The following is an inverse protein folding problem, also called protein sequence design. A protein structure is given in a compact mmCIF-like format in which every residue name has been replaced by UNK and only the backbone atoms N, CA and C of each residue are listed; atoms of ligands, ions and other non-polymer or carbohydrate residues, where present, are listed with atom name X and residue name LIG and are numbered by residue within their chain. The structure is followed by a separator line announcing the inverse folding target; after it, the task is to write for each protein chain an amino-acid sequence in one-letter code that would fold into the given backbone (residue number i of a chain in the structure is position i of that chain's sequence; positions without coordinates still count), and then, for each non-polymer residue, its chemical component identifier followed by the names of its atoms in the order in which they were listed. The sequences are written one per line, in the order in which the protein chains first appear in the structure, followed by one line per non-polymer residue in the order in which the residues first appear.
data_IF_133465457554
#
_entry.id   IF_133465457554
#
_cell.length_a   1.000
_cell.length_b   1.000
_cell.length_c   1.000
_cell.angle_alpha   90.00
_cell.angle_beta   90.00
_cell.angle_gamma   90.00
#
_symmetry.space_group_name_H-M   'P 1'
#
loop_
_entity.id
_entity.type
_entity.pdbx_description
1 polymer ?
#
# COMPACT_ATOMS: atom_id res chain seq x y z
N UNK A 1 33.06 19.94 -29.80
CA UNK A 1 31.97 19.21 -30.09
C UNK A 1 31.21 18.49 -28.68
N UNK A 2 31.50 18.89 -27.54
CA UNK A 2 31.12 18.56 -25.64
C UNK A 2 29.56 19.26 -25.95
N UNK A 3 29.78 20.61 -26.47
CA UNK A 3 28.47 21.51 -26.65
C UNK A 3 27.33 21.18 -27.11
N UNK A 4 27.56 20.03 -28.10
CA UNK A 4 26.60 19.21 -28.98
C UNK A 4 25.96 18.21 -28.26
N UNK A 5 26.80 17.56 -27.72
CA UNK A 5 26.64 16.06 -27.06
C UNK A 5 25.23 16.80 -25.44
N UNK A 6 25.55 17.50 -25.04
CA UNK A 6 25.32 17.82 -23.78
C UNK A 6 23.87 18.52 -24.32
N UNK A 7 23.95 19.70 -25.62
CA UNK A 7 22.93 19.85 -26.10
C UNK A 7 21.86 18.88 -26.65
N UNK A 8 22.43 17.85 -26.96
CA UNK A 8 21.47 16.49 -27.56
C UNK A 8 20.87 16.07 -26.36
N UNK A 9 21.77 15.81 -25.44
CA UNK A 9 20.79 15.15 -24.46
C UNK A 9 20.02 15.87 -23.16
N UNK A 10 20.46 16.90 -23.62
CA UNK A 10 18.69 18.29 -23.08
C UNK A 10 17.75 17.84 -23.60
N UNK A 11 18.16 17.94 -25.09
CA UNK A 11 16.80 18.27 -26.35
C UNK A 11 16.45 17.17 -25.84
N UNK A 12 16.95 15.93 -25.71
CA UNK A 12 16.11 14.73 -25.94
C UNK A 12 15.48 14.09 -24.47
N UNK A 13 15.96 14.65 -23.35
CA UNK A 13 15.10 14.74 -22.28
C UNK A 13 14.39 15.85 -21.50
N UNK A 14 14.30 16.94 -22.44
CA UNK A 14 13.05 17.63 -22.80
C UNK A 14 12.30 17.46 -23.90
N UNK A 15 12.57 17.13 -25.00
CA UNK A 15 11.75 16.19 -25.29
C UNK A 15 11.02 14.65 -24.99
N UNK A 16 11.36 14.32 -24.22
CA UNK A 16 11.09 13.26 -23.86
C UNK A 16 9.69 13.48 -22.27
N UNK A 17 10.54 14.28 -21.50
CA UNK A 17 9.81 15.30 -20.53
C UNK A 17 8.57 15.43 -20.82
N UNK A 18 8.31 16.43 -22.30
CA UNK A 18 7.14 17.08 -22.79
C UNK A 18 6.70 16.03 -23.34
N UNK A 19 7.00 14.85 -24.05
CA UNK A 19 6.15 13.56 -24.42
C UNK A 19 5.59 12.87 -23.50
N UNK A 20 6.69 12.55 -22.41
CA UNK A 20 5.84 11.61 -21.57
C UNK A 20 4.36 12.29 -20.34
N UNK A 21 4.55 14.31 -20.42
CA UNK A 21 3.67 14.67 -19.79
C UNK A 21 2.41 14.92 -21.05
N UNK A 22 2.47 14.97 -22.10
CA UNK A 22 1.91 15.39 -23.14
C UNK A 22 0.88 14.31 -23.84
N UNK A 23 0.71 12.92 -23.91
CA UNK A 23 0.04 12.15 -24.58
C UNK A 23 -0.11 11.13 -23.46
N UNK A 24 -1.43 10.96 -22.49
CA UNK A 24 -2.42 9.93 -22.40
C UNK A 24 -3.42 11.10 -21.01
N UNK A 25 -4.30 11.24 -21.40
CA UNK A 25 -5.18 11.74 -20.17
C UNK A 25 -6.18 10.48 -19.48
N UNK A 26 -6.88 10.63 -18.55
CA UNK A 26 -6.04 11.87 -17.42
C UNK A 26 -6.11 10.61 -15.76
N UNK A 27 -4.69 10.80 -15.61
CA UNK A 27 -4.36 10.18 -13.93
C UNK A 27 -4.05 11.84 -13.57
N UNK A 28 -5.21 12.30 -13.40
CA UNK A 28 -4.86 14.20 -13.08
C UNK A 28 -5.26 14.39 -11.70
N UNK A 29 -5.03 12.89 -10.73
CA UNK A 29 -4.89 13.05 -9.38
C UNK A 29 -3.83 12.78 -8.25
N UNK A 30 -2.70 12.04 -8.65
CA UNK A 30 -1.70 11.35 -7.99
C UNK A 30 -0.14 12.66 -8.73
N UNK A 31 -0.22 12.71 -9.49
CA UNK A 31 0.89 13.83 -9.97
C UNK A 31 1.10 14.91 -9.15
N UNK A 32 -0.08 15.49 -9.09
CA UNK A 32 -0.29 16.65 -8.12
C UNK A 32 -0.23 17.28 -6.79
N UNK A 33 -0.37 15.66 -6.15
CA UNK A 33 0.51 15.82 -4.51
C UNK A 33 1.74 15.11 -4.19
N UNK A 34 3.03 15.52 -4.99
CA UNK A 34 4.56 15.50 -4.56
C UNK A 34 4.31 16.85 -4.31
N UNK A 35 4.53 17.37 -3.20
CA UNK A 35 5.07 18.66 -2.51
C UNK A 35 6.23 19.43 -3.78
N UNK A 36 6.22 20.64 -4.18
CA UNK A 36 7.03 21.33 -4.66
C UNK A 36 8.67 20.81 -4.68
N UNK A 37 8.64 20.70 -3.30
CA UNK A 37 9.84 20.24 -2.64
C UNK A 37 10.44 18.97 -3.43
N UNK A 38 9.80 18.18 -2.87
CA UNK A 38 10.24 16.68 -3.74
C UNK A 38 10.42 16.50 -5.07
N UNK A 39 10.06 17.87 -5.63
CA UNK A 39 10.17 17.15 -7.23
C UNK A 39 11.43 18.69 -7.55
N UNK A 40 11.98 18.92 -6.77
CA UNK A 40 13.01 19.40 -6.95
C UNK A 40 14.21 18.60 -6.36
N UNK A 41 13.88 18.20 -5.28
CA UNK A 41 14.98 17.25 -4.79
C UNK A 41 15.58 16.65 -5.36
N UNK A 42 14.71 15.39 -6.22
CA UNK A 42 14.94 14.55 -7.32
C UNK A 42 15.19 15.12 -8.77
N UNK A 43 14.85 16.60 -9.19
CA UNK A 43 15.75 16.76 -9.83
C UNK A 43 16.64 17.42 -9.69
N UNK A 44 16.91 18.00 -8.60
CA UNK A 44 18.63 18.13 -7.98
C UNK A 44 19.87 17.08 -7.90
N UNK A 45 18.98 15.79 -7.51
CA UNK A 45 19.32 14.56 -7.28
C UNK A 45 19.90 14.11 -9.00
N UNK A 46 19.18 13.83 -9.71
CA UNK A 46 19.34 13.34 -10.66
C UNK A 46 20.03 14.17 -11.17
N UNK A 47 20.15 15.32 -11.71
CA UNK A 47 20.79 16.37 -12.65
C UNK A 47 22.62 16.41 -11.29
N UNK A 48 22.58 16.63 -10.08
CA UNK A 48 24.23 15.79 -10.03
C UNK A 48 24.60 15.29 -10.02
N UNK A 49 23.81 13.56 -9.79
CA UNK A 49 24.47 12.45 -10.47
C UNK A 49 25.00 12.68 -11.93
N UNK A 50 24.07 13.33 -12.64
CA UNK A 50 24.58 13.34 -14.51
C UNK A 50 25.59 14.49 -14.26
N UNK A 51 25.37 15.35 -13.31
CA UNK A 51 26.91 16.46 -13.65
C UNK A 51 28.17 15.85 -12.96
N UNK A 52 27.98 14.97 -12.28
CA UNK A 52 29.11 14.53 -11.55
C UNK A 52 29.96 12.74 -12.49
N UNK A 53 28.97 12.49 -13.64
CA UNK A 53 29.13 10.97 -14.72
C UNK A 53 29.39 12.55 -15.93
N UNK A 54 29.28 13.49 -16.12
CA UNK A 54 29.57 14.47 -17.43
C UNK A 54 31.00 15.00 -17.19
N UNK A 55 30.97 15.41 -16.04
CA UNK A 55 32.47 16.82 -15.43
C UNK A 55 33.67 15.39 -15.43
N UNK A 56 33.24 14.29 -15.18
CA UNK A 56 34.56 13.10 -15.34
C UNK A 56 34.99 12.82 -16.98
N UNK A 57 34.17 13.47 -18.01
CA UNK A 57 34.73 13.39 -19.30
C UNK A 57 35.88 14.13 -19.81
N UNK A 58 35.96 15.09 -19.26
CA UNK A 58 36.68 16.45 -19.16
C UNK A 58 38.28 16.31 -19.45
N UNK A 59 38.99 15.34 -19.08
CA UNK A 59 40.47 15.59 -18.98
C UNK A 59 41.03 14.78 -19.99
N UNK A 60 40.54 15.19 -21.20
CA UNK A 60 41.41 14.87 -22.47
C UNK A 60 42.48 15.94 -22.74
N UNK A 61 43.05 15.78 -21.92
CA UNK A 61 44.54 17.00 -21.43
C UNK A 61 45.66 17.06 -22.81
N UNK A 62 44.93 18.07 -23.32
CA UNK A 62 45.97 19.03 -24.30
C UNK A 62 47.52 19.40 -23.90
N UNK A 63 48.05 18.13 -23.80
CA UNK A 63 49.50 18.19 -23.50
C UNK A 63 49.78 18.52 -24.54
N UNK A 64 50.62 19.82 -25.16
CA UNK A 64 51.52 20.06 -25.99
C UNK A 64 53.13 19.03 -25.76
N UNK A 65 53.27 18.19 -26.61
CA UNK A 65 54.44 17.65 -26.48
C UNK A 65 54.91 16.98 -27.55
N UNK A 66 56.02 17.14 -28.58
CA UNK A 66 56.32 16.20 -29.78
C UNK A 66 57.25 15.04 -28.67
N UNK A 67 56.80 13.78 -29.37
CA UNK A 67 58.26 12.60 -29.44
C UNK A 67 57.65 11.54 -30.02
N UNK A 68 58.13 11.10 -30.92
CA UNK A 68 57.76 9.88 -32.00
C UNK A 68 58.07 8.97 -31.09
N UNK A 69 56.92 7.83 -31.18
CA UNK A 69 56.43 6.91 -30.49
C UNK A 69 55.67 6.01 -31.15
N UNK A 70 55.94 5.17 -31.95
CA UNK A 70 54.83 4.24 -32.57
C UNK A 70 54.14 3.16 -31.35
N UNK A 71 52.86 3.39 -31.40
CA UNK A 71 52.46 2.56 -30.60
C UNK A 71 50.39 2.72 -30.45
N UNK A 72 49.94 1.48 -30.95
CA UNK A 72 48.48 1.41 -31.43
C UNK A 72 47.55 2.45 -30.80
N UNK A 73 46.75 3.50 -31.17
CA UNK A 73 45.63 4.10 -30.83
C UNK A 73 44.53 3.13 -30.67
N UNK A 74 43.98 2.99 -29.05
CA UNK A 74 42.84 2.95 -29.03
C UNK A 74 41.86 3.64 -29.91
N UNK A 75 41.36 2.94 -30.96
CA UNK A 75 40.53 3.62 -31.86
C UNK A 75 38.99 4.70 -31.29
N UNK A 76 39.15 5.79 -31.63
CA UNK A 76 38.06 6.64 -30.61
C UNK A 76 36.68 6.10 -30.89
N UNK A 77 36.24 5.35 -31.59
CA UNK A 77 34.97 4.50 -31.85
C UNK A 77 34.82 3.84 -30.51
N UNK A 78 35.71 2.87 -30.09
CA UNK A 78 35.44 2.42 -29.10
C UNK A 78 35.33 2.50 -27.61
N UNK A 79 35.83 3.63 -27.35
CA UNK A 79 35.67 4.77 -26.14
C UNK A 79 34.47 5.13 -26.07
N UNK A 80 33.79 5.51 -27.24
CA UNK A 80 32.64 6.15 -27.29
C UNK A 80 31.76 5.11 -27.24
N UNK A 81 31.43 4.07 -27.69
CA UNK A 81 30.76 2.93 -27.58
C UNK A 81 30.71 2.45 -26.63
N UNK A 82 32.21 2.54 -25.29
CA UNK A 82 32.08 2.06 -23.89
C UNK A 82 30.77 2.92 -23.23
N UNK A 83 31.08 4.02 -23.37
CA UNK A 83 30.72 5.29 -22.64
C UNK A 83 29.16 5.73 -22.93
N UNK A 84 28.68 4.78 -24.36
CA UNK A 84 27.48 4.96 -24.97
C UNK A 84 26.27 3.28 -24.02
N UNK A 85 27.06 2.48 -23.43
CA UNK A 85 26.80 1.30 -22.85
C UNK A 85 26.92 1.36 -21.67
N UNK A 86 27.67 2.56 -21.25
CA UNK A 86 27.63 2.91 -19.70
C UNK A 86 26.12 3.78 -19.31
N UNK A 87 25.87 5.00 -20.00
CA UNK A 87 24.58 5.59 -20.13
C UNK A 87 23.60 4.49 -20.50
N UNK A 88 23.30 4.21 -21.13
CA UNK A 88 22.11 2.86 -21.00
C UNK A 88 21.84 2.25 -19.76
N UNK A 89 22.87 2.23 -19.39
CA UNK A 89 23.05 0.84 -18.27
C UNK A 89 22.45 1.87 -16.75
N UNK A 90 22.75 3.00 -17.24
CA UNK A 90 22.47 3.92 -15.85
C UNK A 90 21.22 4.34 -15.88
N UNK A 91 20.59 4.63 -17.12
CA UNK A 91 19.18 4.93 -17.58
C UNK A 91 18.44 3.74 -17.44
N UNK A 92 18.61 2.69 -17.59
CA UNK A 92 17.66 1.56 -17.40
C UNK A 92 17.72 1.27 -15.50
N UNK A 93 19.11 1.52 -14.93
CA UNK A 93 18.74 1.06 -13.65
C UNK A 93 17.88 2.68 -13.12
N UNK A 94 18.21 3.88 -13.60
CA UNK A 94 16.79 4.66 -12.80
C UNK A 94 15.47 4.67 -13.59
N UNK A 95 15.30 4.41 -14.29
CA UNK A 95 13.59 3.55 -14.79
C UNK A 95 13.38 2.54 -13.90
N UNK A 96 14.41 1.76 -13.60
CA UNK A 96 13.77 0.23 -12.39
C UNK A 96 13.71 1.32 -10.91
N UNK A 97 13.90 2.39 -10.53
CA UNK A 97 14.36 2.89 -9.67
C UNK A 97 13.05 3.43 -9.27
N UNK A 98 12.43 4.35 -10.61
CA UNK A 98 11.17 5.10 -10.34
C UNK A 98 10.13 3.81 -10.17
N UNK A 99 10.03 2.53 -11.08
CA UNK A 99 9.17 2.21 -10.90
C UNK A 99 9.44 1.46 -9.55
N UNK A 100 10.26 1.07 -8.56
CA UNK A 100 10.00 0.53 -7.51
C UNK A 100 9.28 1.35 -6.45
N UNK A 101 10.05 2.98 -6.64
CA UNK A 101 9.51 4.10 -6.11
C UNK A 101 7.91 4.69 -5.89
N UNK A 102 7.36 4.10 -7.59
CA UNK A 102 6.02 4.19 -7.49
C UNK A 102 5.04 2.79 -7.05
N UNK A 103 5.62 1.95 -7.27
CA UNK A 103 5.00 0.29 -6.39
C UNK A 103 5.33 0.68 -4.95
N UNK A 104 6.06 1.37 -4.27
CA UNK A 104 5.63 1.52 -3.09
C UNK A 104 4.52 2.72 -2.60
N UNK A 105 4.37 3.60 -3.24
CA UNK A 105 3.84 4.36 -3.02
C UNK A 105 2.20 4.24 -3.14
N UNK A 106 2.13 3.15 -4.43
CA UNK A 106 1.20 2.30 -4.33
C UNK A 106 0.49 1.72 -3.00
N UNK A 107 1.74 0.90 -2.60
CA UNK A 107 1.92 -0.26 -1.97
C UNK A 107 0.72 0.26 -0.43
N UNK A 108 1.41 1.76 -0.09
CA UNK A 108 1.50 3.04 1.11
C UNK A 108 -0.45 3.28 0.96
N UNK A 109 -0.51 3.58 -0.05
CA UNK A 109 -1.99 4.20 -0.41
C UNK A 109 -2.97 2.60 0.35
N UNK A 110 -2.52 1.35 -0.75
CA UNK A 110 -3.84 0.42 -0.45
C UNK A 110 -3.43 0.24 1.55
N UNK A 111 -2.36 -0.27 2.23
CA UNK A 111 -2.27 -0.30 3.19
C UNK A 111 -2.80 0.79 4.39
N UNK A 112 -2.78 1.88 3.99
CA UNK A 112 -3.70 2.75 4.61
C UNK A 112 -4.89 2.48 4.36
N UNK A 113 -5.36 1.95 2.93
CA UNK A 113 -6.86 2.44 3.13
C UNK A 113 -7.43 0.55 3.57
N UNK A 114 -6.69 -0.28 3.87
CA UNK A 114 -6.83 -1.33 4.51
C UNK A 114 -6.33 -1.32 5.81
N UNK A 115 -5.63 -0.42 6.25
CA UNK A 115 -5.83 0.04 8.13
C UNK A 115 -7.23 0.45 8.40
N UNK A 116 -7.41 1.79 7.84
CA UNK A 116 -8.51 2.31 7.79
C UNK A 116 -10.16 1.63 7.79
N UNK A 117 -10.25 0.75 6.91
CA UNK A 117 -10.87 -0.11 6.96
C UNK A 117 -11.22 -1.23 8.48
N UNK A 118 -10.51 -1.79 8.36
CA UNK A 118 -9.71 -2.56 9.94
C UNK A 118 -10.60 -1.66 11.32
N UNK A 119 -9.89 -0.54 11.14
CA UNK A 119 -10.25 -0.11 12.18
C UNK A 119 -11.93 0.41 11.90
N UNK A 120 -12.69 0.91 11.02
CA UNK A 120 -13.90 1.04 10.82
C UNK A 120 -14.75 -0.36 10.78
N UNK A 121 -14.12 -1.26 10.71
CA UNK A 121 -14.91 -3.04 11.02
C UNK A 121 -14.80 -3.62 12.71
N UNK A 122 -13.75 -3.03 13.46
CA UNK A 122 -13.49 -3.42 14.36
C UNK A 122 -14.16 -1.72 15.87
N UNK A 123 -15.10 -0.78 15.24
CA UNK A 123 -15.65 -0.35 15.85
C UNK A 123 -17.51 -0.90 15.48
N UNK A 124 -17.33 -1.47 14.26
CA UNK A 124 -18.65 -2.50 14.12
C UNK A 124 -18.75 -3.44 15.27
N UNK A 125 -17.89 -4.11 15.03
CA UNK A 125 -17.60 -5.61 15.87
C UNK A 125 -17.70 -4.80 17.22
N UNK A 126 -17.55 -3.99 17.82
CA UNK A 126 -17.53 -3.66 19.41
C UNK A 126 -18.89 -3.27 19.81
N UNK A 127 -19.84 -2.55 18.67
CA UNK A 127 -21.16 -2.45 18.73
C UNK A 127 -21.78 -3.41 18.79
N UNK A 128 -21.58 -4.69 17.72
CA UNK A 128 -22.59 -5.54 17.59
C UNK A 128 -22.51 -6.61 18.92
N UNK A 129 -20.98 -6.95 18.92
CA UNK A 129 -20.81 -7.56 20.40
C UNK A 129 -21.62 -6.99 21.72
N UNK A 130 -21.38 -5.31 21.97
CA UNK A 130 -22.37 -4.87 22.96
C UNK A 130 -23.76 -5.37 23.14
N UNK A 131 -24.18 -5.28 21.67
CA UNK A 131 -25.72 -5.55 21.28
C UNK A 131 -26.17 -6.91 21.91
N UNK A 132 -24.85 -8.02 21.33
CA UNK A 132 -25.41 -9.44 21.35
C UNK A 132 -25.39 -10.17 23.27
N UNK A 133 -24.40 -9.08 23.67
CA UNK A 133 -24.41 -9.14 25.25
C UNK A 133 -25.35 -8.97 25.89
N UNK A 134 -26.13 -7.45 25.76
CA UNK A 134 -27.71 -7.02 26.30
C UNK A 134 -28.79 -7.88 25.84
N UNK A 135 -28.52 -8.38 24.48
CA UNK A 135 -29.98 -9.78 24.43
C UNK A 135 -29.61 -10.97 25.21
N UNK A 136 -28.16 -11.51 25.48
CA UNK A 136 -28.14 -12.25 26.18
C UNK A 136 -28.65 -12.48 27.89
N UNK A 137 -28.47 -11.26 28.05
CA UNK A 137 -28.44 -10.86 29.21
C UNK A 137 -30.03 -10.69 29.64
N UNK A 138 -30.73 -10.27 29.06
CA UNK A 138 -32.06 -10.13 28.65
C UNK A 138 -32.58 -11.45 28.90
N UNK A 139 -32.16 -12.54 27.87
CA UNK A 139 -32.81 -13.12 27.68
C UNK A 139 -32.63 -14.18 28.98
N UNK A 140 -31.44 -14.57 29.66
CA UNK A 140 -30.90 -15.29 30.90
C UNK A 140 -32.24 -14.35 31.74
N UNK A 141 -32.40 -13.46 32.09
CA UNK A 141 -32.75 -12.63 33.15
C UNK A 141 -34.37 -13.25 33.30
N UNK A 142 -35.25 -13.15 31.74
CA UNK A 142 -36.48 -13.45 31.53
C UNK A 142 -36.67 -15.09 32.21
N UNK A 143 -35.40 -16.16 31.34
CA UNK A 143 -35.30 -17.75 32.03
C UNK A 143 -35.71 -17.87 33.34
N UNK A 144 -34.34 -17.01 34.36
CA UNK A 144 -34.57 -17.07 35.21
C UNK A 144 -36.08 -16.68 36.29
N UNK A 145 -36.86 -15.38 35.60
CA UNK A 145 -37.89 -15.12 36.14
C UNK A 145 -39.10 -16.02 35.85
N UNK A 146 -39.32 -16.90 34.59
CA UNK A 146 -39.85 -18.14 34.38
C UNK A 146 -39.69 -19.43 35.39
N UNK A 147 -38.53 -19.60 35.58
CA UNK A 147 -37.87 -20.68 36.38
C UNK A 147 -37.92 -20.19 38.00
N UNK A 148 -38.42 -19.01 38.41
CA UNK A 148 -38.99 -18.85 39.89
C UNK A 148 -40.84 -19.03 39.25
N UNK A 149 -41.12 -18.19 38.55
CA UNK A 149 -42.83 -18.50 39.00
C UNK A 149 -43.11 -19.90 38.99
N UNK A 150 -42.19 -20.75 38.53
CA UNK A 150 -42.80 -22.43 38.34
C UNK A 150 -42.31 -22.75 39.48
N UNK A 151 -41.57 -22.46 40.50
CA UNK A 151 -41.23 -23.15 41.89
C UNK A 151 -42.58 -22.52 42.65
N UNK A 152 -42.88 -21.10 42.77
CA UNK A 152 -44.10 -20.92 43.44
C UNK A 152 -45.66 -21.15 43.19
N UNK A 153 -46.16 -22.02 42.43
CA UNK A 153 -47.76 -22.40 42.14
C UNK A 153 -47.91 -23.89 42.41
N UNK A 154 -48.50 -23.92 44.14
CA UNK A 154 -48.94 -24.87 44.78
C UNK A 154 -50.43 -24.46 44.66
N UNK A 155 -51.46 -25.60 43.86
CA UNK A 155 -52.59 -25.78 44.73
C UNK A 155 -53.41 -24.70 44.67
N UNK A 156 -54.38 -23.97 43.35
CA UNK A 156 -56.07 -23.81 43.67
C UNK A 156 -56.05 -22.77 42.61
N UNK A 157 -56.19 -23.00 41.13
CA UNK A 157 -56.83 -21.77 39.87
C UNK A 157 -58.11 -23.12 39.56
N UNK A 158 -59.09 -21.93 39.77
CA UNK A 158 -60.22 -21.81 38.60
C UNK A 158 -60.24 -22.05 36.84
N UNK A 159 -60.97 -22.86 36.42
CA UNK A 159 -61.28 -24.08 34.79
C UNK A 159 -61.34 -22.36 34.06
N UNK A 160 -61.59 -21.03 34.59
CA UNK A 160 -61.61 -20.12 33.25
C UNK A 160 -60.45 -19.00 33.57
N UNK A 161 -59.54 -19.28 34.57
CA UNK A 161 -58.52 -18.70 34.35
C UNK A 161 -57.56 -19.79 33.55
N UNK A 162 -57.50 -20.84 33.40
CA UNK A 162 -56.97 -21.71 32.63
C UNK A 162 -56.64 -21.35 31.07
N UNK A 163 -58.18 -21.30 30.47
CA UNK A 163 -57.74 -20.91 29.24
C UNK A 163 -56.93 -19.80 28.90
N UNK A 164 -57.26 -18.39 29.41
CA UNK A 164 -56.83 -17.13 29.84
C UNK A 164 -54.85 -16.86 29.70
N UNK A 165 -54.63 -17.84 30.81
CA UNK A 165 -53.14 -18.35 31.21
C UNK A 165 -52.67 -19.42 30.23
N UNK A 166 -53.43 -19.82 28.91
CA UNK A 166 -52.99 -21.38 28.18
C UNK A 166 -52.49 -20.17 26.86
N UNK A 167 -53.31 -18.80 26.85
CA UNK A 167 -53.17 -18.15 25.85
C UNK A 167 -52.03 -17.16 25.89
N UNK A 168 -51.94 -16.73 27.20
CA UNK A 168 -50.99 -15.86 26.86
C UNK A 168 -49.63 -16.32 27.34
N UNK A 169 -49.48 -18.07 27.76
CA UNK A 169 -48.13 -18.65 28.23
C UNK A 169 -48.05 -18.75 26.46
N UNK A 170 -48.57 -19.50 25.52
CA UNK A 170 -48.38 -19.27 23.93
C UNK A 170 -48.07 -18.05 22.97
N UNK A 171 -48.48 -17.07 23.75
CA UNK A 171 -48.52 -15.81 22.67
C UNK A 171 -46.47 -15.62 23.45
N UNK A 172 -46.44 -15.46 24.94
CA UNK A 172 -45.12 -15.60 25.53
C UNK A 172 -43.52 -16.56 24.48
N UNK A 173 -44.04 -17.58 24.62
CA UNK A 173 -42.96 -18.99 23.72
C UNK A 173 -42.77 -18.21 22.22
N UNK A 174 -44.14 -17.77 21.40
CA UNK A 174 -43.64 -17.34 20.59
C UNK A 174 -43.07 -15.96 19.94
N UNK A 175 -43.08 -14.91 21.07
CA UNK A 175 -42.29 -14.05 21.19
C UNK A 175 -41.05 -14.68 21.53
N UNK A 176 -40.37 -15.24 22.21
CA UNK A 176 -39.42 -15.90 22.60
C UNK A 176 -38.76 -16.59 21.27
N UNK A 177 -39.17 -17.30 20.58
CA UNK A 177 -38.78 -18.04 19.17
C UNK A 177 -38.25 -16.73 18.61
N UNK A 178 -39.21 -15.71 18.09
CA UNK A 178 -38.98 -14.33 17.50
C UNK A 178 -37.32 -13.61 17.89
N UNK A 179 -37.40 -13.46 19.15
CA UNK A 179 -36.82 -12.64 20.02
C UNK A 179 -35.18 -13.59 19.80
N UNK A 180 -35.07 -14.68 20.35
CA UNK A 180 -34.03 -15.77 19.40
C UNK A 180 -33.07 -15.69 18.31
N UNK A 181 -34.22 -16.13 17.52
CA UNK A 181 -34.36 -15.72 15.90
C UNK A 181 -33.44 -14.56 15.63
N UNK A 182 -33.76 -13.44 15.99
CA UNK A 182 -33.47 -11.88 15.89
C UNK A 182 -31.89 -12.20 16.54
N UNK A 183 -31.80 -12.75 17.70
CA UNK A 183 -30.69 -12.80 18.00
C UNK A 183 -29.35 -13.61 17.48
N UNK A 184 -29.76 -14.78 16.91
CA UNK A 184 -29.31 -15.95 15.87
C UNK A 184 -28.68 -15.15 14.82
N UNK A 185 -29.33 -14.07 14.06
CA UNK A 185 -29.09 -13.35 13.27
C UNK A 185 -27.92 -12.44 13.54
N UNK A 186 -28.27 -11.59 14.41
CA UNK A 186 -26.84 -10.24 15.11
C UNK A 186 -25.72 -11.56 14.98
N UNK A 187 -25.76 -12.24 15.80
CA UNK A 187 -24.59 -12.99 15.67
C UNK A 187 -24.26 -13.63 14.33
N UNK A 188 -24.53 -13.73 13.37
CA UNK A 188 -24.22 -14.40 12.09
C UNK A 188 -23.74 -13.05 11.79
N UNK A 189 -24.24 -11.77 11.69
CA UNK A 189 -23.32 -10.86 11.24
C UNK A 189 -22.37 -10.56 11.88
N UNK A 190 -22.21 -10.82 13.67
CA UNK A 190 -20.75 -10.35 14.00
C UNK A 190 -19.48 -11.76 13.20
N UNK A 191 -20.22 -12.77 13.27
CA UNK A 191 -19.22 -13.68 12.96
C UNK A 191 -18.38 -13.30 11.43
N UNK A 192 -19.45 -12.81 10.51
CA UNK A 192 -19.24 -12.13 9.58
C UNK A 192 -18.37 -10.83 9.58
N UNK A 193 -18.51 -9.84 10.20
CA UNK A 193 -17.40 -8.78 10.83
C UNK A 193 -16.71 -9.51 10.80
N UNK A 194 -16.11 -10.29 12.04
CA UNK A 194 -14.74 -11.38 12.26
C UNK A 194 -14.16 -11.53 11.37
N UNK A 195 -14.64 -12.05 9.91
CA UNK A 195 -14.38 -13.30 9.27
C UNK A 195 -13.32 -12.06 8.26
N UNK A 196 -14.71 -10.78 8.00
CA UNK A 196 -14.05 -9.88 7.06
C UNK A 196 -12.97 -8.69 8.07
N UNK A 197 -12.94 -8.62 8.98
CA UNK A 197 -11.97 -8.71 9.60
C UNK A 197 -10.31 -9.23 9.56
N UNK A 198 -10.23 -10.45 9.30
CA UNK A 198 -9.10 -10.97 9.56
C UNK A 198 -8.66 -11.43 8.23
N UNK A 199 -9.83 -11.62 7.17
CA UNK A 199 -9.22 -11.23 5.48
C UNK A 199 -8.36 -10.13 6.05
N UNK A 200 -9.26 -8.23 6.04
CA UNK A 200 -8.39 -7.15 6.05
C UNK A 200 -6.83 -7.67 6.70
N UNK A 201 -6.89 -8.09 7.99
CA UNK A 201 -5.53 -8.32 8.59
C UNK A 201 -4.70 -9.45 7.76
N UNK A 202 -4.60 -10.25 7.28
CA UNK A 202 -4.04 -10.92 6.60
C UNK A 202 -3.65 -10.41 5.02
N UNK A 203 -4.82 -9.42 4.53
CA UNK A 203 -3.93 -8.56 3.28
C UNK A 203 -3.22 -7.51 3.73
N UNK A 204 -3.62 -7.10 4.68
CA UNK A 204 -2.46 -6.24 5.67
C UNK A 204 -0.97 -6.77 5.94
N UNK A 205 -0.76 -7.84 6.27
CA UNK A 205 0.48 -8.57 6.31
C UNK A 205 1.15 -8.92 5.12
N UNK A 206 0.34 -9.47 3.54
CA UNK A 206 0.87 -9.27 2.19
C UNK A 206 1.04 -8.19 1.90
N UNK A 207 0.82 -7.38 2.18
CA UNK A 207 0.64 -5.82 1.52
C UNK A 207 2.40 -5.35 2.26
N UNK A 208 2.64 -5.42 3.60
CA UNK A 208 3.58 -4.84 4.34
C UNK A 208 5.19 -5.90 3.84
N UNK A 209 4.88 -7.37 3.67
CA UNK A 209 5.69 -8.12 3.03
C UNK A 209 6.15 -7.64 2.14
N UNK A 210 5.12 -7.52 0.61
CA UNK A 210 5.64 -6.88 -0.73
C UNK A 210 6.05 -5.52 -0.71
N UNK A 211 5.71 -4.62 0.44
CA UNK A 211 6.09 -3.14 0.33
C UNK A 211 8.12 -3.77 1.12
N UNK A 212 8.32 -4.69 1.70
CA UNK A 212 9.97 -4.85 2.15
C UNK A 212 10.15 -5.69 0.92
N UNK A 213 9.86 -6.45 0.29
CA UNK A 213 10.56 -6.65 -1.18
C UNK A 213 11.02 -5.57 -1.81
N UNK A 214 9.84 -4.58 -1.98
CA UNK A 214 10.65 -3.45 -2.99
C UNK A 214 11.41 -2.44 -2.20
N UNK A 215 11.14 -2.28 -0.81
CA UNK A 215 12.09 -1.88 -0.39
C UNK A 215 13.81 -2.42 -0.38
N UNK A 216 13.49 -3.72 -0.36
CA UNK A 216 14.89 -4.62 -0.20
C UNK A 216 15.59 -3.65 -1.56
N UNK A 217 14.97 -4.34 -2.42
CA UNK A 217 14.81 -3.87 -4.20
C UNK A 217 15.20 -2.68 -4.50
N UNK A 218 15.06 -1.37 -3.99
CA UNK A 218 15.58 -0.07 -3.82
C UNK A 218 16.96 -0.13 -2.92
N UNK A 219 17.04 -0.34 -2.19
CA UNK A 219 18.03 -0.80 -1.48
C UNK A 219 19.19 -1.18 -2.37
N UNK A 220 19.46 -2.69 -2.45
CA UNK A 220 20.00 -3.10 -3.93
C UNK A 220 20.43 -2.14 -4.51
N UNK A 221 19.28 -1.29 -6.01
CA UNK A 221 19.66 -0.65 -6.68
C UNK A 221 20.44 0.62 -6.06
N UNK A 222 20.45 1.28 -5.22
CA UNK A 222 20.93 2.30 -4.71
C UNK A 222 22.28 1.84 -4.49
N UNK A 223 22.53 0.71 -3.88
CA UNK A 223 24.21 0.23 -3.25
C UNK A 223 24.78 -0.20 -4.82
N UNK A 224 24.08 -0.38 -5.88
CA UNK A 224 24.96 -1.07 -7.04
C UNK A 224 25.54 0.05 -8.02
N UNK A 225 24.38 1.58 -8.21
CA UNK A 225 24.84 2.92 -8.22
C UNK A 225 26.08 3.23 -6.95
N UNK A 226 26.46 3.00 -5.77
CA UNK A 226 27.34 3.40 -5.54
C UNK A 226 28.61 2.61 -5.29
N UNK A 227 28.46 1.43 -5.89
CA UNK A 227 29.72 0.77 -6.03
C UNK A 227 30.30 1.25 -7.55
N UNK A 228 29.41 1.14 -8.59
CA UNK A 228 29.79 1.91 -9.93
C UNK A 228 30.52 3.14 -9.48
N UNK A 229 30.14 3.92 -9.06
CA UNK A 229 30.39 5.27 -8.49
C UNK A 229 32.09 5.24 -7.91
N UNK A 230 32.06 4.24 -7.17
CA UNK A 230 33.64 3.84 -6.39
C UNK A 230 34.29 3.57 -7.49
N UNK A 231 33.95 2.79 -8.41
CA UNK A 231 34.87 1.91 -9.32
C UNK A 231 35.83 2.90 -10.74
N UNK A 232 34.73 4.12 -10.73
CA UNK A 232 35.71 5.16 -11.17
C UNK A 232 36.78 6.17 -10.90
N UNK A 233 36.76 5.92 -9.52
CA UNK A 233 37.91 6.91 -8.97
C UNK A 233 39.05 6.21 -8.86
#
# INVERSE_FOLDING_TARGET
MIGSLISYVYSIFNHYAYTLLGQRQPLSASISNLSTRDRESLLCEVSNSLYWHLSGVGDVGLGSSLEDGKGGEPSVDEGVASAIAELETALDQCRLSLGVASAIAELETALDQCRLSLVKFEQKERFVSMRIQKYRMMIDQRNERANQDTVGLDEDLEHDNFVKSENQVRSSADKWDKDEMTLQSVEQVHKNIIADMEVLRRRIRELEEKKEIYLGLREECRDFVLAAAADDC
#
